data_IF_359585482825
#
_entry.id   IF_359585482825
#
_cell.length_a   1.000
_cell.length_b   1.000
_cell.length_c   1.000
_cell.angle_alpha   90.00
_cell.angle_beta   90.00
_cell.angle_gamma   90.00
#
_symmetry.space_group_name_H-M   'P 1'
#
loop_
_entity.id
_entity.type
_entity.pdbx_description
1 polymer ?
#
# COMPACT_ATOMS: atom_id res chain seq x y z
N UNK A 1 2.95 12.86 -15.07
CA UNK A 1 3.24 12.22 -13.61
C UNK A 1 2.33 13.51 -12.82
N UNK A 2 1.75 13.60 -11.72
CA UNK A 2 2.19 15.14 -11.04
C UNK A 2 2.30 15.73 -9.88
N UNK A 3 4.01 13.81 -9.22
CA UNK A 3 4.67 14.31 -8.24
C UNK A 3 4.03 14.07 -6.93
N UNK A 4 2.82 13.87 -6.95
CA UNK A 4 1.74 13.82 -5.61
C UNK A 4 1.54 11.84 -5.23
N UNK A 5 1.23 11.84 -4.44
CA UNK A 5 1.71 9.93 -3.62
C UNK A 5 -0.01 9.76 -4.48
N UNK A 6 0.17 8.64 -4.42
CA UNK A 6 -0.81 7.66 -4.82
C UNK A 6 -1.95 7.46 -3.67
N UNK A 7 -3.11 7.30 -3.84
CA UNK A 7 -4.04 6.89 -2.63
C UNK A 7 -4.02 5.67 -1.83
N UNK A 8 -4.13 5.14 -0.92
CA UNK A 8 -4.33 4.33 -0.26
C UNK A 8 -5.11 3.21 -0.83
N UNK A 9 -4.75 1.82 -0.99
CA UNK A 9 -5.76 0.98 -1.21
C UNK A 9 -7.29 1.24 -0.36
N UNK A 10 -8.52 0.85 -0.75
CA UNK A 10 -9.88 0.88 -0.20
C UNK A 10 -10.06 0.08 0.70
N UNK A 11 -9.38 -0.78 1.08
CA UNK A 11 -9.48 -1.90 2.26
C UNK A 11 -8.39 -3.05 2.28
N UNK A 12 -8.08 -3.15 3.45
CA UNK A 12 -7.03 -4.38 3.35
C UNK A 12 -7.68 -5.69 3.70
N UNK A 13 -6.96 -6.65 3.42
CA UNK A 13 -7.00 -8.11 3.82
C UNK A 13 -6.02 -8.73 4.17
N UNK A 14 -6.06 -10.23 4.65
CA UNK A 14 -4.60 -11.03 4.58
C UNK A 14 -5.35 -11.89 3.98
N UNK A 15 -4.13 -12.97 3.18
CA UNK A 15 -4.93 -14.12 2.36
C UNK A 15 -3.54 -15.14 2.67
N UNK A 16 -3.83 -16.42 3.13
CA UNK A 16 -3.01 -17.45 3.18
C UNK A 16 -2.33 -18.16 1.97
N UNK A 17 -0.93 -18.10 1.70
CA UNK A 17 -0.54 -18.63 1.09
C UNK A 17 0.50 -20.50 1.13
N UNK A 18 -0.56 -21.24 0.12
CA UNK A 18 -0.60 -22.27 0.36
C UNK A 18 0.92 -23.06 0.28
N UNK A 19 1.90 -22.71 -0.57
CA UNK A 19 3.16 -23.02 -0.88
C UNK A 19 4.18 -22.41 -0.42
N UNK A 20 4.57 -21.72 1.09
CA UNK A 20 5.56 -20.75 1.43
C UNK A 20 6.70 -21.48 1.58
N UNK A 21 7.81 -20.99 1.43
CA UNK A 21 9.02 -21.29 1.53
C UNK A 21 9.65 -20.97 2.31
N UNK A 22 10.83 -21.44 3.29
CA UNK A 22 11.22 -21.73 4.58
C UNK A 22 11.53 -20.46 4.85
N UNK A 23 11.85 -19.17 4.43
CA UNK A 23 12.20 -17.56 4.25
C UNK A 23 10.79 -16.30 3.56
N UNK A 24 10.13 -17.21 3.08
CA UNK A 24 8.80 -16.70 2.76
C UNK A 24 7.59 -16.39 3.57
N UNK A 25 6.46 -15.53 3.21
CA UNK A 25 5.60 -15.25 4.19
C UNK A 25 4.41 -16.34 3.86
N UNK A 26 4.06 -17.18 5.06
CA UNK A 26 3.05 -17.82 4.96
C UNK A 26 1.59 -17.13 4.68
N UNK A 27 1.34 -15.53 5.12
CA UNK A 27 0.62 -14.91 4.78
C UNK A 27 0.55 -13.45 4.00
N UNK A 28 0.15 -13.22 3.13
CA UNK A 28 0.50 -11.69 2.53
C UNK A 28 -0.69 -10.96 2.62
N UNK A 29 -0.41 -9.94 3.49
CA UNK A 29 -1.32 -8.58 3.14
C UNK A 29 -1.61 -7.81 2.01
N UNK A 30 -2.83 -8.07 1.79
CA UNK A 30 -3.39 -7.52 0.17
C UNK A 30 -4.21 -5.88 0.43
N UNK A 31 -4.20 -5.39 -0.85
CA UNK A 31 -5.21 -3.81 -0.67
C UNK A 31 -5.97 -3.81 -1.36
N UNK A 32 -6.88 -3.69 -1.63
CA UNK A 32 -8.14 -3.46 -2.78
C UNK A 32 -7.77 -2.33 -3.37
N UNK A 33 -7.53 -2.27 -5.04
CA UNK A 33 -7.51 -1.32 -5.82
C UNK A 33 -8.84 -0.52 -5.80
N UNK A 34 -8.54 0.63 -5.64
CA UNK A 34 -9.63 1.10 -6.26
C UNK A 34 -10.22 1.52 -7.75
N UNK A 35 -9.39 1.27 -8.78
CA UNK A 35 -9.36 1.69 -10.04
C UNK A 35 -9.63 0.03 -10.66
N UNK A 36 -9.22 -0.91 -10.40
CA UNK A 36 -9.40 -2.16 -11.08
C UNK A 36 -10.04 -2.88 -10.47
N UNK A 37 -10.14 -2.79 -9.06
CA UNK A 37 -10.80 -3.68 -8.29
C UNK A 37 -10.14 -5.22 -8.07
N UNK A 38 -9.03 -5.11 -8.15
CA UNK A 38 -8.30 -6.26 -7.71
C UNK A 38 -7.95 -5.98 -6.06
N UNK A 39 -7.66 -7.30 -5.27
CA UNK A 39 -6.77 -7.23 -3.89
C UNK A 39 -5.27 -7.45 -4.79
N UNK A 40 -4.43 -6.84 -4.73
CA UNK A 40 -3.25 -6.81 -4.60
C UNK A 40 -1.95 -6.59 -3.70
N UNK A 41 -1.06 -7.52 -3.84
CA UNK A 41 -0.38 -7.54 -2.36
C UNK A 41 0.38 -6.08 -2.20
N UNK A 42 0.85 -5.90 -1.03
CA UNK A 42 1.00 -4.11 -0.20
C UNK A 42 2.39 -4.58 0.13
N UNK A 43 2.61 -5.82 0.67
CA UNK A 43 4.10 -6.30 0.93
C UNK A 43 5.16 -7.34 0.08
N UNK A 44 6.30 -7.57 0.93
CA UNK A 44 6.80 -8.76 0.18
C UNK A 44 6.48 -9.97 0.36
N UNK A 45 6.51 -11.03 -0.68
CA UNK A 45 7.02 -12.31 -0.49
C UNK A 45 7.79 -12.74 0.71
N UNK A 46 9.48 -12.71 0.68
CA UNK A 46 10.08 -12.64 1.40
C UNK A 46 10.08 -11.90 2.92
N UNK A 47 10.13 -12.58 3.81
CA UNK A 47 10.41 -12.46 5.49
C UNK A 47 11.28 -11.75 5.55
N UNK A 48 11.13 -10.48 5.39
CA UNK A 48 12.11 -9.29 5.64
C UNK A 48 11.70 -8.26 5.63
N UNK A 49 11.80 -7.61 6.76
CA UNK A 49 11.82 -5.77 6.83
C UNK A 49 12.10 -4.67 5.47
N UNK A 50 11.31 -3.96 5.16
CA UNK A 50 11.23 -3.30 4.15
C UNK A 50 11.20 -1.97 4.30
N UNK A 51 12.60 -1.10 4.32
CA UNK A 51 12.66 0.23 4.53
C UNK A 51 10.91 0.92 3.76
N UNK A 52 10.65 1.08 2.58
CA UNK A 52 9.36 1.43 2.64
C UNK A 52 8.15 0.53 2.51
N UNK A 53 7.78 0.15 3.23
CA UNK A 53 6.20 -0.56 3.21
C UNK A 53 4.97 -0.10 1.93
N UNK A 54 5.22 1.53 1.16
CA UNK A 54 4.12 1.17 0.24
C UNK A 54 4.52 0.69 -0.91
N UNK A 55 5.94 0.40 -0.91
CA UNK A 55 6.54 0.37 -2.49
C UNK A 55 5.95 -0.70 -3.05
N UNK A 56 5.69 -1.45 -2.33
CA UNK A 56 4.68 -2.87 -3.38
C UNK A 56 3.46 -1.84 -3.78
N UNK A 57 2.68 -1.58 -3.10
CA UNK A 57 1.38 -0.57 -3.50
C UNK A 57 1.79 0.37 -4.56
N UNK A 58 2.96 1.69 -4.69
CA UNK A 58 2.70 2.21 -5.76
C UNK A 58 3.53 1.26 -7.05
N UNK A 59 4.08 0.70 -6.97
CA UNK A 59 4.38 -0.32 -8.02
C UNK A 59 2.85 -0.48 -8.79
N UNK A 60 2.13 -0.96 -8.44
CA UNK A 60 0.84 -1.27 -8.81
C UNK A 60 0.00 -0.18 -9.32
N UNK A 61 -0.37 0.95 -8.23
CA UNK A 61 -0.86 2.16 -8.39
C UNK A 61 0.00 3.35 -9.50
N UNK A 62 1.26 3.32 -9.83
CA UNK A 62 2.05 3.71 -11.23
C UNK A 62 1.33 3.09 -12.11
N UNK A 63 1.58 1.74 -12.78
CA UNK A 63 1.46 1.18 -13.54
C UNK A 63 -0.11 1.29 -13.87
N UNK A 64 -1.48 1.17 -12.90
CA UNK A 64 -2.76 1.14 -12.84
C UNK A 64 -3.41 2.12 -13.25
N UNK A 65 -2.63 3.31 -12.32
CA UNK A 65 -3.69 4.63 -12.39
C UNK A 65 -2.99 5.33 -13.08
N UNK A 66 -1.92 5.24 -13.62
CA UNK A 66 -1.80 6.22 -14.89
C UNK A 66 -1.69 7.70 -15.65
N UNK A 67 -1.76 8.13 -13.58
CA UNK A 67 -2.26 9.76 -13.41
C UNK A 67 -3.56 9.93 -13.75
N UNK A 68 -4.87 9.16 -13.69
CA UNK A 68 -6.13 8.88 -12.98
C UNK A 68 -6.35 9.74 -12.14
N UNK A 69 -6.26 10.55 -11.11
CA UNK A 69 -6.94 10.90 -9.95
C UNK A 69 -8.23 10.51 -9.72
N UNK A 70 -8.47 9.61 -8.46
CA UNK A 70 -9.50 9.14 -7.73
C UNK A 70 -9.91 9.97 -6.58
N UNK A 71 -11.24 10.60 -6.48
CA UNK A 71 -11.35 10.93 -5.46
C UNK A 71 -10.92 10.01 -3.93
N UNK A 72 -10.00 10.77 -3.30
CA UNK A 72 -9.23 10.52 -2.05
C UNK A 72 -7.98 10.43 -2.67
N UNK A 73 -7.56 10.85 -3.66
CA UNK A 73 -5.88 11.21 -4.04
C UNK A 73 -6.05 12.43 -2.75
N UNK A 74 -4.38 11.87 -2.19
CA UNK A 74 -3.85 13.25 -1.30
C UNK A 74 -3.98 12.33 0.29
N UNK A 75 -4.63 11.62 0.47
CA UNK A 75 -5.00 10.95 1.59
C UNK A 75 -3.65 10.07 2.62
N UNK A 76 -3.55 10.11 3.79
CA UNK A 76 -2.24 9.70 4.15
C UNK A 76 -2.29 7.80 4.24
N UNK A 77 -1.21 6.93 3.88
CA UNK A 77 -1.42 5.94 3.88
C UNK A 77 -0.98 5.42 5.48
N UNK A 78 -0.55 5.80 5.92
CA UNK A 78 -0.46 4.95 7.46
C UNK A 78 -0.83 6.65 8.34
N UNK A 79 -1.79 6.09 9.88
CA UNK A 79 -1.50 6.70 10.59
C UNK A 79 -0.19 6.86 11.77
N UNK A 80 0.90 7.15 11.41
CA UNK A 80 2.11 6.90 12.06
C UNK A 80 2.59 7.91 13.43
N UNK A 81 3.52 8.10 14.04
CA UNK A 81 4.38 9.05 14.61
C UNK A 81 4.19 9.97 14.19
N UNK A 82 4.43 10.43 12.92
CA UNK A 82 5.01 11.59 11.80
C UNK A 82 3.62 12.08 12.16
N UNK A 83 2.46 11.36 10.91
CA UNK A 83 1.09 11.83 11.22
C UNK A 83 0.81 12.79 12.65
N UNK A 84 0.90 11.76 13.25
CA UNK A 84 0.26 12.37 14.71
C UNK A 84 0.87 13.67 15.53
N UNK A 85 2.03 13.58 14.72
CA UNK A 85 3.14 14.83 15.14
C UNK A 85 2.85 15.74 14.50
N UNK A 86 2.66 15.99 13.02
CA UNK A 86 1.61 17.06 12.19
C UNK A 86 0.63 17.25 12.42
N UNK A 87 -0.27 16.46 12.68
CA UNK A 87 -1.58 16.42 12.95
C UNK A 87 -1.40 17.67 14.44
N UNK A 88 -0.50 17.22 15.53
CA UNK A 88 -0.41 18.11 16.66
C UNK A 88 0.07 19.57 16.04
N UNK A 89 0.87 19.61 15.19
CA UNK A 89 1.32 21.05 14.74
C UNK A 89 0.38 21.93 14.33
N UNK A 90 -0.73 21.14 13.78
CA UNK A 90 -1.67 21.71 12.88
C UNK A 90 -1.51 22.22 11.38
N UNK A 91 -0.50 21.20 10.81
CA UNK A 91 -0.01 20.85 9.98
C UNK A 91 -0.59 19.66 8.54
#
# INVERSE_FOLDING_TARGET
MTGRPFSPPLSYRTSSRRYALKLERSEILEGRCHKCKKWVPVESIKDCEVKVKELFWWKHAATCHQGSQVPGDDDFYEQDDVFCRLQELGL
#
